data_IF_073930064010
#
_entry.id   IF_073930064010
#
_cell.length_a   1.000
_cell.length_b   1.000
_cell.length_c   1.000
_cell.angle_alpha   90.00
_cell.angle_beta   90.00
_cell.angle_gamma   90.00
#
_symmetry.space_group_name_H-M   'P 1'
#
loop_
_entity.id
_entity.type
_entity.pdbx_description
1 polymer ?
#
# COMPACT_ATOMS: atom_id res chain seq x y z
N UNK A 1 -3.21 7.76 -14.84
CA UNK A 1 -3.32 7.28 -15.27
C UNK A 1 -2.78 6.51 -16.96
N UNK A 2 -1.39 5.79 -16.50
CA UNK A 2 -0.30 5.23 -17.79
C UNK A 2 -0.84 3.71 -17.48
N UNK A 3 -0.72 2.61 -16.51
CA UNK A 3 -0.74 1.21 -16.73
C UNK A 3 -1.88 0.90 -17.49
N UNK A 4 -3.16 1.86 -17.38
CA UNK A 4 -4.37 1.06 -18.41
C UNK A 4 -4.34 1.58 -19.10
N UNK A 5 -3.81 2.89 -20.19
CA UNK A 5 -4.05 3.56 -21.08
C UNK A 5 -3.61 2.72 -22.55
N UNK A 6 -2.61 1.93 -22.16
CA UNK A 6 -2.35 1.43 -23.34
C UNK A 6 -3.25 -0.58 -23.94
N UNK A 7 -3.90 -0.47 -22.78
CA UNK A 7 -4.67 -1.81 -23.08
C UNK A 7 -6.06 -1.84 -22.75
N UNK A 8 -6.98 -1.82 -23.39
CA UNK A 8 -8.36 -1.47 -23.65
C UNK A 8 -9.23 -3.13 -23.49
N UNK A 9 -8.42 -3.62 -23.42
CA UNK A 9 -9.21 -5.31 -23.61
C UNK A 9 -7.93 -6.05 -23.37
N UNK A 10 -8.91 -7.48 -22.09
CA UNK A 10 -7.87 -7.90 -21.60
C UNK A 10 -8.35 -9.47 -22.46
N UNK A 11 -7.53 -10.27 -22.49
CA UNK A 11 -8.08 -11.90 -23.12
C UNK A 11 -8.93 -12.34 -21.98
N UNK A 12 -8.58 -11.98 -20.00
CA UNK A 12 -9.44 -12.52 -19.32
C UNK A 12 -8.92 -12.13 -18.26
N UNK A 13 -9.67 -12.15 -17.12
CA UNK A 13 -9.60 -11.36 -15.65
C UNK A 13 -8.52 -11.69 -15.23
N UNK A 14 -7.84 -13.14 -15.48
CA UNK A 14 -6.42 -13.17 -14.40
C UNK A 14 -5.51 -12.02 -15.06
N UNK A 15 -5.52 -11.98 -16.54
CA UNK A 15 -4.67 -11.21 -17.06
C UNK A 15 -4.87 -9.73 -16.00
N UNK A 16 -5.77 -9.37 -16.41
CA UNK A 16 -5.94 -7.76 -16.05
C UNK A 16 -5.86 -7.78 -14.41
N UNK A 17 -6.16 -9.05 -13.24
CA UNK A 17 -5.39 -8.89 -12.09
C UNK A 17 -4.12 -8.87 -11.70
N UNK A 18 -3.27 -9.62 -12.96
CA UNK A 18 -2.00 -9.67 -12.82
C UNK A 18 -1.15 -8.88 -13.26
N UNK A 19 -1.50 -7.92 -14.31
CA UNK A 19 -1.21 -6.35 -14.45
C UNK A 19 -1.60 -5.14 -13.04
N UNK A 20 -2.94 -5.14 -12.47
CA UNK A 20 -3.25 -4.57 -11.26
C UNK A 20 -1.78 -5.18 -10.37
N UNK A 21 -1.39 -6.02 -10.17
CA UNK A 21 -0.54 -6.27 -9.03
C UNK A 21 0.40 -6.09 -9.22
N UNK A 22 1.20 -6.40 -10.78
CA UNK A 22 2.70 -5.49 -11.06
C UNK A 22 2.55 -4.44 -10.89
N UNK A 23 1.66 -3.67 -11.14
CA UNK A 23 1.51 -2.33 -11.34
C UNK A 23 1.84 -2.08 -9.52
N UNK A 24 0.49 -2.68 -9.04
CA UNK A 24 0.30 -1.97 -7.31
C UNK A 24 2.15 -2.55 -6.73
N UNK A 25 2.76 -3.47 -7.42
CA UNK A 25 4.30 -3.81 -6.85
C UNK A 25 5.16 -3.34 -6.92
N UNK A 26 5.15 -2.79 -8.50
CA UNK A 26 6.46 -1.62 -8.83
C UNK A 26 6.18 -0.19 -7.50
N UNK A 27 4.85 0.36 -7.93
CA UNK A 27 4.74 1.62 -7.11
C UNK A 27 4.75 1.04 -5.23
N UNK A 28 4.75 0.29 -5.07
CA UNK A 28 5.19 -0.53 -3.58
C UNK A 28 6.98 -0.18 -3.47
N UNK A 29 7.42 -0.47 -4.67
CA UNK A 29 8.86 -1.01 -4.17
C UNK A 29 9.49 0.72 -3.98
N UNK A 30 8.88 1.89 -4.78
CA UNK A 30 9.21 3.38 -4.68
C UNK A 30 8.82 3.68 -2.95
N UNK A 31 8.16 3.27 -2.22
CA UNK A 31 7.46 3.73 -1.19
C UNK A 31 8.71 3.07 0.02
N UNK A 32 9.96 4.06 -0.11
CA UNK A 32 10.84 3.52 0.54
C UNK A 32 11.40 4.74 1.95
N UNK A 33 10.30 6.02 1.77
CA UNK A 33 10.13 6.90 2.66
C UNK A 33 9.83 6.30 4.01
N UNK A 34 10.28 6.60 5.09
CA UNK A 34 9.86 6.74 6.65
C UNK A 34 8.61 7.27 6.70
N UNK A 35 7.72 7.05 7.11
CA UNK A 35 6.34 8.00 7.70
C UNK A 35 7.06 9.09 9.19
N UNK A 36 6.88 10.24 8.87
CA UNK A 36 7.55 11.01 9.56
C UNK A 36 6.96 10.96 10.94
N UNK A 37 7.65 11.53 11.96
CA UNK A 37 7.36 11.01 13.24
C UNK A 37 6.25 9.72 13.98
N UNK A 38 6.67 8.83 13.05
CA UNK A 38 5.88 7.57 13.42
C UNK A 38 5.46 6.88 14.80
N UNK A 39 6.77 7.44 15.37
CA UNK A 39 6.98 7.31 16.98
C UNK A 39 5.75 7.47 17.67
N UNK A 40 5.92 9.13 17.39
CA UNK A 40 5.36 9.93 18.29
C UNK A 40 3.75 9.31 18.26
N UNK A 41 2.92 8.83 16.50
CA UNK A 41 1.35 8.40 16.29
C UNK A 41 1.41 7.13 17.31
N UNK A 42 2.30 6.37 17.20
CA UNK A 42 2.43 4.90 17.53
C UNK A 42 1.92 4.87 19.15
N UNK A 43 2.37 6.17 19.67
CA UNK A 43 2.35 6.33 21.51
C UNK A 43 0.82 6.95 21.87
N UNK A 44 0.55 8.10 20.56
CA UNK A 44 -1.17 8.15 20.87
C UNK A 44 -1.88 7.05 20.65
N UNK A 45 -1.85 6.15 19.39
CA UNK A 45 -2.68 5.18 19.06
C UNK A 45 -2.42 3.94 20.33
N UNK A 46 -1.42 3.74 21.13
CA UNK A 46 -1.42 3.14 22.38
C UNK A 46 -2.16 3.52 23.08
N UNK A 47 -2.17 4.58 23.27
CA UNK A 47 -3.25 5.41 24.33
C UNK A 47 -4.67 5.36 24.17
N UNK A 48 -5.17 5.89 22.36
CA UNK A 48 -6.58 5.37 22.07
C UNK A 48 -6.94 4.02 21.93
N UNK A 49 -5.85 3.14 21.76
CA UNK A 49 -6.82 2.22 21.30
C UNK A 49 -5.78 0.77 22.11
N UNK A 50 -6.37 1.25 23.59
CA UNK A 50 -4.92 0.59 24.35
C UNK A 50 -5.98 -1.16 24.63
N UNK A 51 -4.54 -1.85 24.95
CA UNK A 51 -4.43 -3.39 24.70
C UNK A 51 -4.79 -3.58 23.55
N UNK A 52 -4.85 -3.18 22.31
CA UNK A 52 -5.14 -3.66 20.92
C UNK A 52 -3.14 -3.31 20.39
N UNK A 53 -2.61 -2.76 20.80
CA UNK A 53 -1.11 -2.36 20.24
C UNK A 53 -0.29 -2.87 21.58
N UNK A 54 0.83 -3.20 21.13
CA UNK A 54 2.43 -3.35 21.96
C UNK A 54 2.81 -1.68 22.46
N UNK A 55 2.90 -1.58 24.09
CA UNK A 55 3.36 -0.08 24.62
C UNK A 55 4.59 -0.18 23.51
N UNK A 56 5.44 1.11 23.45
CA UNK A 56 6.02 1.45 22.58
C UNK A 56 7.15 2.07 24.07
#
# INVERSE_FOLDING_TARGET
RKVTKNRGSFPNDTAMLKLLYLALHNIAKKWTMPIRDWRAVLNQFSIIFEGRLPVY
#
